data_IF_589185250083
#
_entry.id   IF_589185250083
#
_cell.length_a   1.000
_cell.length_b   1.000
_cell.length_c   1.000
_cell.angle_alpha   90.00
_cell.angle_beta   90.00
_cell.angle_gamma   90.00
#
_symmetry.space_group_name_H-M   'P 1'
#
loop_
_entity.id
_entity.type
_entity.pdbx_description
1 polymer ?
#
# COMPACT_ATOMS: atom_id res chain seq x y z
N UNK A 1 3.27 1.63 -36.79
CA UNK A 1 2.60 1.01 -35.18
C UNK A 1 3.42 -0.05 -35.29
N UNK A 2 4.42 -0.21 -34.22
CA UNK A 2 5.14 -1.59 -34.05
C UNK A 2 3.87 -2.72 -33.22
N UNK A 3 3.74 -3.53 -33.77
CA UNK A 3 2.91 -4.79 -33.18
C UNK A 3 3.71 -5.33 -32.16
N UNK A 4 3.55 -4.98 -30.86
CA UNK A 4 3.54 -5.34 -29.89
C UNK A 4 3.47 -7.03 -29.90
N UNK A 5 4.03 -7.87 -29.28
CA UNK A 5 3.83 -9.19 -28.88
C UNK A 5 3.34 -9.63 -27.79
N UNK A 6 1.86 -9.96 -28.35
CA UNK A 6 0.91 -9.67 -26.82
C UNK A 6 0.61 -11.41 -26.89
N UNK A 7 1.18 -12.06 -25.46
CA UNK A 7 0.64 -13.18 -25.40
C UNK A 7 0.42 -13.14 -23.26
N UNK A 8 -0.99 -13.82 -23.22
CA UNK A 8 -1.68 -13.48 -22.06
C UNK A 8 -0.95 -14.51 -21.12
N UNK A 9 -0.11 -14.38 -20.30
CA UNK A 9 0.68 -15.12 -19.48
C UNK A 9 0.12 -14.99 -18.07
N UNK A 10 -0.67 -14.45 -17.73
CA UNK A 10 -1.37 -13.95 -16.15
C UNK A 10 -0.57 -13.09 -15.91
N UNK A 11 -0.87 -12.67 -14.42
CA UNK A 11 0.29 -11.40 -14.07
C UNK A 11 1.18 -12.38 -12.55
N UNK A 12 2.11 -12.36 -12.90
CA UNK A 12 3.51 -13.31 -11.81
C UNK A 12 3.05 -12.60 -10.45
N UNK A 13 3.07 -13.37 -9.80
CA UNK A 13 3.24 -12.87 -8.00
C UNK A 13 4.68 -12.27 -8.07
N UNK A 14 4.48 -10.89 -6.57
CA UNK A 14 5.95 -10.59 -6.68
C UNK A 14 7.03 -11.95 -5.50
N UNK A 15 6.65 -12.17 -5.03
CA UNK A 15 7.13 -13.74 -4.61
C UNK A 15 7.84 -14.40 -5.58
N UNK A 16 6.67 -14.53 -6.48
CA UNK A 16 7.18 -15.46 -7.79
C UNK A 16 8.61 -15.19 -8.57
N UNK A 17 8.56 -13.69 -8.67
CA UNK A 17 9.23 -12.99 -9.41
C UNK A 17 10.89 -12.81 -8.84
N UNK A 18 10.48 -12.75 -7.15
CA UNK A 18 11.89 -12.88 -6.35
C UNK A 18 11.98 -13.78 -6.19
N UNK A 19 11.94 -14.80 -6.01
CA UNK A 19 12.37 -15.90 -6.32
C UNK A 19 13.37 -16.65 -7.55
N UNK A 20 12.36 -16.35 -8.58
CA UNK A 20 13.44 -16.54 -9.47
C UNK A 20 14.39 -15.80 -9.79
N UNK A 21 14.25 -14.19 -9.54
CA UNK A 21 15.23 -13.19 -9.72
C UNK A 21 16.75 -13.73 -8.69
N UNK A 22 16.27 -14.14 -7.46
CA UNK A 22 17.65 -14.76 -6.83
C UNK A 22 18.21 -16.14 -7.36
N UNK A 23 17.54 -17.23 -7.74
CA UNK A 23 17.85 -18.11 -8.61
C UNK A 23 18.68 -17.86 -9.55
N UNK A 24 18.15 -16.74 -10.47
CA UNK A 24 18.91 -16.40 -11.82
C UNK A 24 20.42 -15.78 -11.47
N UNK A 25 20.18 -14.75 -10.53
CA UNK A 25 21.86 -14.31 -10.25
C UNK A 25 22.31 -15.20 -9.31
N UNK A 26 21.91 -16.64 -8.67
CA UNK A 26 22.74 -17.30 -8.26
C UNK A 26 23.67 -18.60 -9.50
N UNK A 27 22.44 -18.12 -10.48
CA UNK A 27 23.29 -18.91 -11.81
C UNK A 27 23.83 -17.97 -12.38
N UNK A 28 24.07 -17.04 -12.28
CA UNK A 28 24.83 -15.80 -12.98
C UNK A 28 25.87 -16.13 -12.60
N UNK A 29 27.33 -16.97 -13.35
CA UNK A 29 28.57 -16.49 -13.03
C UNK A 29 29.06 -15.24 -12.48
N UNK A 30 30.18 -14.47 -11.59
CA UNK A 30 30.67 -13.75 -11.32
C UNK A 30 31.00 -12.75 -12.15
N UNK A 31 31.17 -12.82 -13.37
CA UNK A 31 31.42 -11.78 -14.97
C UNK A 31 29.69 -11.15 -14.58
N UNK A 32 28.73 -12.01 -14.07
CA UNK A 32 27.46 -11.02 -14.87
C UNK A 32 27.24 -9.99 -14.16
N UNK A 33 28.17 -8.81 -14.26
CA UNK A 33 28.02 -7.40 -13.76
C UNK A 33 26.42 -6.76 -14.55
N UNK A 34 25.45 -7.78 -15.28
CA UNK A 34 24.43 -7.18 -16.20
C UNK A 34 23.28 -7.71 -15.76
N UNK A 35 23.13 -8.32 -14.50
CA UNK A 35 22.21 -7.91 -13.94
C UNK A 35 22.05 -7.64 -12.53
N UNK A 36 21.25 -7.13 -11.89
CA UNK A 36 21.05 -6.38 -10.46
C UNK A 36 19.44 -6.76 -9.72
N UNK A 37 19.45 -7.53 -8.45
CA UNK A 37 18.76 -7.39 -7.92
C UNK A 37 17.39 -6.78 -7.72
N UNK A 38 16.62 -7.03 -7.91
CA UNK A 38 15.15 -6.32 -7.92
C UNK A 38 14.60 -5.80 -6.46
N UNK A 39 14.63 -4.44 -6.61
CA UNK A 39 13.94 -4.14 -5.06
C UNK A 39 12.32 -4.07 -4.97
N UNK A 40 11.73 -4.95 -3.85
CA UNK A 40 10.34 -5.29 -3.82
C UNK A 40 9.45 -4.04 -4.43
N UNK A 41 9.86 -3.06 -4.06
CA UNK A 41 9.34 -1.77 -4.38
C UNK A 41 9.20 -1.23 -6.03
N UNK A 42 10.51 -1.46 -6.48
CA UNK A 42 10.62 -1.20 -8.26
C UNK A 42 9.83 -2.30 -8.74
N UNK A 43 9.95 -3.90 -8.26
CA UNK A 43 9.40 -4.55 -9.43
C UNK A 43 7.98 -4.93 -8.90
N UNK A 44 7.47 -4.00 -7.97
CA UNK A 44 6.21 -3.67 -8.00
C UNK A 44 5.54 -2.83 -8.85
N UNK A 45 6.10 -1.41 -8.62
CA UNK A 45 6.64 -0.62 -9.65
C UNK A 45 6.34 -0.60 -11.11
N UNK A 46 7.11 -1.74 -11.50
CA UNK A 46 6.94 -1.85 -12.77
C UNK A 46 5.99 -3.06 -12.80
N UNK A 47 5.60 -3.71 -12.09
CA UNK A 47 4.56 -4.82 -12.81
C UNK A 47 2.88 -3.86 -12.41
N UNK A 48 2.95 -2.86 -11.34
CA UNK A 48 1.47 -2.24 -11.92
C UNK A 48 1.32 -0.92 -12.36
N UNK A 49 2.59 -0.61 -13.59
CA UNK A 49 2.73 0.60 -14.73
C UNK A 49 2.86 1.84 -13.60
N UNK A 50 2.96 1.57 -12.01
CA UNK A 50 2.80 2.94 -11.29
C UNK A 50 3.95 3.73 -11.58
N UNK A 51 5.02 3.39 -11.73
CA UNK A 51 6.24 3.94 -11.50
C UNK A 51 6.33 5.06 -13.00
N UNK A 52 6.59 6.59 -11.69
CA UNK A 52 6.46 8.11 -12.63
C UNK A 52 7.55 7.94 -13.06
N UNK A 53 8.83 7.22 -12.79
CA UNK A 53 10.30 7.51 -13.18
C UNK A 53 10.85 5.94 -14.03
N UNK A 54 11.38 6.48 -14.89
CA UNK A 54 11.69 5.44 -15.91
C UNK A 54 13.01 4.81 -14.98
N UNK A 55 13.00 3.43 -14.71
CA UNK A 55 13.89 3.08 -13.74
C UNK A 55 14.96 2.37 -14.07
N UNK A 56 16.01 2.43 -13.63
CA UNK A 56 17.56 2.17 -14.01
C UNK A 56 17.09 0.66 -15.10
N UNK A 57 18.22 0.66 -16.24
CA UNK A 57 18.06 0.09 -17.50
C UNK A 57 18.73 -1.46 -16.91
N UNK A 58 19.46 -1.74 -15.81
CA UNK A 58 20.07 -3.02 -15.44
C UNK A 58 18.50 -3.55 -14.48
N UNK A 59 17.85 -3.10 -14.13
CA UNK A 59 16.61 -3.62 -13.45
C UNK A 59 15.37 -3.91 -14.45
N UNK A 60 15.06 -3.21 -15.53
CA UNK A 60 14.41 -3.42 -16.49
C UNK A 60 14.78 -4.90 -17.53
N UNK A 61 16.09 -4.52 -17.44
CA UNK A 61 17.00 -6.31 -18.06
C UNK A 61 16.33 -7.38 -17.11
N UNK A 62 16.89 -7.28 -16.05
CA UNK A 62 16.60 -8.60 -14.80
C UNK A 62 15.19 -8.86 -14.83
N UNK A 63 14.55 -7.37 -14.69
CA UNK A 63 13.02 -8.25 -15.05
C UNK A 63 12.49 -8.86 -16.11
N UNK A 64 12.75 -8.39 -17.51
CA UNK A 64 12.84 -9.28 -18.59
C UNK A 64 13.21 -10.62 -18.70
N UNK A 65 14.76 -10.98 -18.42
CA UNK A 65 14.69 -12.25 -17.86
C UNK A 65 14.01 -13.44 -16.88
N UNK A 66 13.68 -12.80 -15.57
CA UNK A 66 12.84 -13.21 -14.76
C UNK A 66 11.95 -13.63 -15.59
N UNK A 67 10.93 -12.89 -16.45
CA UNK A 67 9.37 -13.07 -17.03
C UNK A 67 9.91 -14.16 -18.05
N UNK A 68 11.04 -13.81 -19.01
CA UNK A 68 11.29 -15.05 -19.96
C UNK A 68 11.55 -16.06 -19.27
N UNK A 69 12.11 -16.32 -17.79
CA UNK A 69 12.48 -17.86 -17.92
C UNK A 69 11.46 -18.47 -17.04
N UNK A 70 10.47 -17.40 -16.49
CA UNK A 70 9.10 -17.87 -15.97
C UNK A 70 8.20 -18.36 -16.83
N UNK A 71 8.23 -17.73 -18.06
CA UNK A 71 7.30 -18.57 -19.38
C UNK A 71 7.79 -19.58 -20.02
N UNK A 72 9.18 -19.55 -19.90
CA UNK A 72 9.85 -20.66 -20.66
C UNK A 72 9.45 -22.07 -19.74
N UNK A 73 9.70 -21.97 -18.29
CA UNK A 73 8.75 -23.00 -17.21
C UNK A 73 7.61 -23.62 -17.42
N UNK A 74 6.95 -22.18 -17.64
CA UNK A 74 5.44 -22.31 -17.95
C UNK A 74 5.13 -22.98 -19.22
N UNK A 75 5.93 -23.27 -20.01
CA UNK A 75 5.88 -23.45 -21.46
C UNK A 75 5.12 -22.45 -22.71
N UNK A 76 4.79 -21.05 -22.42
CA UNK A 76 4.88 -20.26 -23.02
C UNK A 76 5.18 -20.04 -24.20
N UNK A 77 4.69 -19.86 -25.53
CA UNK A 77 5.26 -19.42 -26.53
C UNK A 77 5.70 -18.25 -26.76
N UNK A 78 7.33 -17.90 -26.66
CA UNK A 78 7.84 -16.69 -26.00
C UNK A 78 8.78 -16.75 -27.47
N UNK A 79 8.98 -14.88 -27.59
CA UNK A 79 10.42 -14.68 -28.40
C UNK A 79 11.79 -14.84 -27.59
N UNK A 80 12.61 -15.24 -27.82
CA UNK A 80 14.30 -15.23 -27.59
C UNK A 80 14.26 -14.05 -26.21
N UNK A 81 14.84 -15.05 -25.78
CA UNK A 81 15.54 -13.50 -24.65
C UNK A 81 16.05 -12.66 -25.09
N UNK A 82 17.40 -12.28 -26.24
CA UNK A 82 17.95 -11.75 -26.57
C UNK A 82 17.23 -10.56 -27.28
N UNK A 83 16.16 -11.28 -28.20
CA UNK A 83 15.13 -10.28 -28.89
C UNK A 83 14.72 -9.09 -28.03
N UNK A 84 13.88 -9.85 -26.72
CA UNK A 84 13.25 -9.53 -25.98
C UNK A 84 13.81 -8.25 -25.23
N UNK A 85 15.38 -8.68 -24.62
CA UNK A 85 15.95 -7.62 -23.82
C UNK A 85 16.40 -6.22 -24.92
N UNK A 86 16.28 -6.61 -26.32
CA UNK A 86 16.98 -5.67 -27.08
C UNK A 86 15.52 -4.87 -27.37
N UNK A 87 14.22 -5.30 -27.25
CA UNK A 87 13.03 -4.28 -27.82
C UNK A 87 12.96 -3.82 -26.62
N UNK A 88 12.98 -3.83 -25.25
CA UNK A 88 12.78 -3.42 -24.21
C UNK A 88 13.96 -2.35 -23.61
N UNK A 89 14.67 -3.06 -24.89
CA UNK A 89 16.12 -1.93 -24.34
C UNK A 89 15.86 -0.36 -25.16
N UNK A 90 15.06 -0.93 -26.40
CA UNK A 90 14.84 0.43 -27.33
C UNK A 90 13.53 1.25 -26.56
N UNK A 91 12.91 0.34 -25.78
CA UNK A 91 11.68 1.31 -25.61
C UNK A 91 11.83 2.10 -24.18
N UNK A 92 12.88 1.42 -23.50
CA UNK A 92 13.51 2.16 -22.06
C UNK A 92 13.70 3.56 -22.70
N UNK A 93 15.40 3.51 -23.67
CA UNK A 93 16.04 4.48 -24.60
C UNK A 93 15.03 5.61 -24.72
N UNK A 94 13.64 5.25 -25.62
CA UNK A 94 12.85 6.13 -25.75
C UNK A 94 11.89 6.92 -24.82
N UNK A 95 11.83 5.91 -23.94
CA UNK A 95 11.01 6.17 -22.65
C UNK A 95 12.29 7.34 -21.64
N UNK A 96 13.59 7.50 -21.51
CA UNK A 96 14.55 7.89 -21.13
C UNK A 96 14.46 9.25 -22.09
N UNK A 97 14.98 9.23 -23.54
CA UNK A 97 14.63 10.83 -24.49
C UNK A 97 13.09 11.60 -23.94
N UNK A 98 12.22 10.77 -23.75
CA UNK A 98 10.91 11.66 -23.78
C UNK A 98 10.86 12.63 -22.09
N UNK A 99 11.36 11.30 -20.75
CA UNK A 99 12.00 11.94 -19.36
C UNK A 99 12.43 13.56 -19.73
N UNK A 100 14.06 13.38 -20.29
CA UNK A 100 15.03 14.40 -20.41
C UNK A 100 14.59 15.22 -21.52
N UNK A 101 14.12 14.93 -22.33
CA UNK A 101 13.38 15.95 -23.50
C UNK A 101 12.26 17.09 -22.96
N UNK A 102 11.62 16.42 -22.09
CA UNK A 102 9.89 17.06 -21.49
C UNK A 102 10.63 17.72 -20.11
N UNK A 103 11.93 17.78 -19.85
CA UNK A 103 12.57 18.77 -18.60
C UNK A 103 12.98 19.93 -19.16
N UNK A 104 12.83 20.34 -20.55
CA UNK A 104 13.90 21.16 -21.25
C UNK A 104 12.63 22.06 -21.58
N UNK A 105 11.55 21.60 -22.37
CA UNK A 105 10.53 22.18 -22.76
C UNK A 105 8.75 22.49 -22.07
N UNK A 106 9.14 23.70 -21.10
CA UNK A 106 7.69 24.69 -21.63
C UNK A 106 8.42 25.74 -20.71
N UNK A 107 8.79 27.10 -21.51
CA UNK A 107 8.91 28.30 -20.75
C UNK A 107 7.68 28.77 -20.77
N UNK A 108 6.22 27.56 -21.13
CA UNK A 108 5.34 28.81 -21.13
C UNK A 108 3.82 28.42 -20.57
N UNK A 109 4.41 27.62 -19.98
CA UNK A 109 3.66 27.21 -17.83
C UNK A 109 3.67 28.31 -17.04
N UNK A 110 4.80 28.92 -17.06
CA UNK A 110 5.25 30.29 -16.14
C UNK A 110 4.69 31.52 -16.34
N UNK A 111 4.23 31.48 -18.65
CA UNK A 111 3.48 32.66 -18.15
C UNK A 111 1.92 32.85 -18.16
N UNK A 112 1.49 31.51 -17.42
CA UNK A 112 -0.02 32.02 -17.56
C UNK A 112 -0.66 32.29 -15.92
N UNK A 113 0.42 32.02 -14.87
CA UNK A 113 0.41 32.39 -13.52
C UNK A 113 0.94 33.73 -13.42
N UNK A 114 0.49 34.80 -13.76
CA UNK A 114 0.61 36.36 -13.60
C UNK A 114 1.06 36.40 -12.45
N UNK A 115 1.63 37.28 -11.97
CA UNK A 115 2.59 38.25 -11.47
C UNK A 115 1.48 38.85 -10.03
N UNK A 116 1.88 38.13 -8.95
CA UNK A 116 1.39 38.89 -7.56
C UNK A 116 3.21 39.15 -6.83
N UNK A 117 3.13 40.28 -7.10
CA UNK A 117 4.50 41.16 -6.08
C UNK A 117 4.03 40.88 -5.27
N UNK A 118 4.68 39.89 -4.21
CA UNK A 118 4.89 39.89 -2.60
C UNK A 118 6.84 39.89 -2.38
N UNK A 119 7.25 40.93 -1.92
CA UNK A 119 8.44 40.43 -1.54
C UNK A 119 8.92 39.80 -0.45
N UNK A 120 9.44 38.71 -0.55
CA UNK A 120 9.88 37.62 -0.37
C UNK A 120 11.40 37.40 -0.01
N UNK A 121 12.18 37.92 0.89
CA UNK A 121 13.32 37.53 1.69
C UNK A 121 14.43 36.60 0.44
N UNK A 122 15.56 37.24 0.28
CA UNK A 122 16.93 36.38 0.22
C UNK A 122 17.10 34.70 0.33
N UNK A 123 17.36 34.16 -1.30
CA UNK A 123 17.55 32.84 -1.70
C UNK A 123 18.92 32.76 -0.74
N UNK A 124 19.07 31.92 0.45
CA UNK A 124 19.44 30.73 1.13
C UNK A 124 19.66 29.61 -0.62
N UNK A 125 20.46 30.12 -1.29
CA UNK A 125 21.36 28.67 -2.17
C UNK A 125 21.57 27.74 -1.17
N UNK A 126 20.93 26.73 -0.02
CA UNK A 126 21.42 25.80 0.20
C UNK A 126 21.80 24.13 -0.47
N UNK A 127 22.91 24.36 -1.07
CA UNK A 127 23.50 23.22 -1.45
C UNK A 127 23.05 22.16 -0.86
N UNK A 128 22.19 21.29 -1.41
CA UNK A 128 21.85 20.06 -0.93
C UNK A 128 22.71 18.90 -0.63
N UNK A 129 23.72 19.25 0.09
CA UNK A 129 24.54 17.93 0.36
C UNK A 129 23.90 16.51 0.55
N UNK A 130 24.43 15.79 0.24
CA UNK A 130 24.26 13.96 0.01
C UNK A 130 24.49 13.88 1.63
N UNK A 131 23.61 13.25 2.44
CA UNK A 131 23.39 13.15 3.85
C UNK A 131 24.24 12.14 4.03
N UNK A 132 25.68 12.30 4.83
CA UNK A 132 27.31 11.65 5.48
C UNK A 132 26.55 10.59 6.02
N UNK A 133 27.37 9.29 5.63
CA UNK A 133 27.02 7.94 6.18
C UNK A 133 27.41 7.93 7.24
N UNK A 134 26.17 7.59 7.94
CA UNK A 134 25.41 8.06 9.39
C UNK A 134 24.23 8.15 10.13
N UNK A 135 23.49 9.15 9.05
CA UNK A 135 22.36 9.80 9.65
C UNK A 135 21.29 8.94 9.16
N UNK A 136 21.20 8.38 10.36
CA UNK A 136 19.58 7.60 10.02
C UNK A 136 18.64 8.59 10.15
N UNK A 137 17.19 8.14 9.15
CA UNK A 137 16.26 8.35 8.58
C UNK A 137 15.77 9.40 9.87
N UNK A 138 15.84 11.16 9.47
CA UNK A 138 15.34 11.81 10.18
C UNK A 138 13.39 11.61 10.58
N UNK A 139 13.22 11.01 11.74
CA UNK A 139 11.93 10.61 11.72
C UNK A 139 11.33 12.10 12.05
N UNK A 140 10.78 12.40 10.74
CA UNK A 140 9.44 14.08 10.84
C UNK A 140 8.76 13.90 11.75
N UNK A 141 8.58 14.34 13.08
CA UNK A 141 7.92 14.30 13.63
C UNK A 141 7.11 15.78 13.38
N UNK A 142 6.52 15.39 12.50
CA UNK A 142 5.06 16.44 12.02
C UNK A 142 3.92 15.90 12.98
N UNK A 143 3.44 16.51 13.65
CA UNK A 143 2.23 16.34 14.55
C UNK A 143 1.44 15.54 14.30
N UNK A 144 0.52 14.54 14.71
CA UNK A 144 0.40 12.97 14.39
C UNK A 144 -1.52 13.40 13.76
N UNK A 145 -1.78 15.18 15.04
CA UNK A 145 -3.29 15.44 14.31
C UNK A 145 -3.99 15.46 13.16
N UNK A 146 -5.09 15.09 12.72
CA UNK A 146 -5.51 14.97 12.05
C UNK A 146 -5.16 14.01 10.88
N UNK A 147 -4.28 13.14 10.43
CA UNK A 147 -4.07 11.98 9.97
C UNK A 147 -4.51 10.86 10.01
N UNK A 148 -4.75 10.23 8.73
CA UNK A 148 -5.38 8.74 8.82
C UNK A 148 -3.75 7.67 8.58
N UNK A 149 -3.70 6.97 9.48
CA UNK A 149 -2.74 5.68 9.33
C UNK A 149 -2.58 5.45 7.81
N UNK A 150 -1.29 5.32 7.31
CA UNK A 150 -0.64 5.31 5.99
C UNK A 150 -1.14 4.07 5.78
N UNK A 151 -1.67 3.13 5.87
CA UNK A 151 -1.87 1.82 5.87
C UNK A 151 -3.42 1.68 5.02
N UNK A 152 -4.09 2.73 5.68
CA UNK A 152 -5.55 2.90 4.50
C UNK A 152 -5.27 3.77 3.56
N UNK A 153 -4.33 4.20 2.91
CA UNK A 153 -4.05 5.16 1.71
C UNK A 153 -5.04 5.94 1.45
N UNK A 154 -5.84 5.97 0.30
CA UNK A 154 -6.48 6.67 -0.26
C UNK A 154 -7.86 7.32 0.48
N UNK A 155 -8.59 5.89 0.67
CA UNK A 155 -9.54 5.09 0.88
C UNK A 155 -9.50 6.15 2.22
N UNK A 156 -8.64 5.92 3.27
CA UNK A 156 -8.62 6.56 4.28
C UNK A 156 -8.55 7.86 4.46
N UNK A 157 -7.58 8.50 3.90
CA UNK A 157 -7.58 9.77 3.44
C UNK A 157 -9.19 10.96 3.03
N UNK A 158 -9.73 9.97 2.46
CA UNK A 158 -11.16 10.17 1.33
C UNK A 158 -12.14 10.60 2.93
N UNK A 159 -12.05 9.10 3.43
CA UNK A 159 -13.57 9.06 4.42
C UNK A 159 -13.00 10.22 5.72
N UNK A 160 -11.86 10.36 6.03
CA UNK A 160 -11.83 11.70 7.08
C UNK A 160 -12.04 12.65 6.17
N UNK A 161 -11.78 13.06 5.08
CA UNK A 161 -12.03 14.70 5.15
C UNK A 161 -13.83 14.50 4.58
N UNK A 162 -14.43 13.71 4.66
CA UNK A 162 -15.74 13.05 4.51
C UNK A 162 -16.52 13.26 6.16
N UNK A 163 -15.91 13.09 7.13
CA UNK A 163 -16.08 12.72 8.05
C UNK A 163 -15.54 14.39 8.98
N UNK A 164 -15.02 15.20 8.30
CA UNK A 164 -14.55 16.81 8.56
C UNK A 164 -15.85 17.37 7.90
N UNK A 165 -15.80 17.47 7.07
CA UNK A 165 -17.10 17.84 6.08
C UNK A 165 -18.40 17.36 6.93
N UNK A 166 -18.65 16.53 8.00
CA UNK A 166 -19.27 16.33 8.64
C UNK A 166 -20.64 15.22 8.98
N UNK A 167 -20.09 14.52 7.74
CA UNK A 167 -21.00 13.19 7.28
C UNK A 167 -20.47 11.68 8.75
N UNK A 168 -21.53 11.73 9.43
CA UNK A 168 -21.47 10.67 10.40
C UNK A 168 -21.64 9.53 10.51
N UNK A 169 -21.61 8.81 8.47
CA UNK A 169 -21.27 7.52 8.56
C UNK A 169 -19.68 7.52 8.27
N UNK A 170 -18.88 8.36 7.78
CA UNK A 170 -17.86 8.56 7.61
C UNK A 170 -16.85 8.70 8.65
N UNK A 171 -17.35 9.26 9.96
CA UNK A 171 -17.27 9.21 10.99
C UNK A 171 -16.87 8.04 11.67
N UNK A 172 -17.86 7.57 11.52
CA UNK A 172 -18.15 5.95 12.10
C UNK A 172 -17.35 5.39 11.54
N UNK A 173 -17.12 5.00 9.55
CA UNK A 173 -16.15 4.73 9.45
C UNK A 173 -14.54 4.69 9.82
N UNK A 174 -14.62 6.02 9.61
CA UNK A 174 -13.19 6.30 10.28
C UNK A 174 -12.68 5.87 11.75
N UNK A 175 -13.74 5.96 12.75
CA UNK A 175 -13.59 5.56 14.13
C UNK A 175 -13.31 3.97 13.70
N UNK A 176 -13.80 3.00 13.05
CA UNK A 176 -13.40 1.43 12.93
C UNK A 176 -12.08 1.48 12.68
N UNK A 177 -11.72 2.35 11.43
CA UNK A 177 -9.86 1.97 10.53
C UNK A 177 -9.32 2.53 12.14
N UNK A 178 -9.50 3.36 12.77
CA UNK A 178 -8.67 4.05 13.84
C UNK A 178 -8.52 2.78 14.94
N UNK A 179 -9.49 2.41 15.14
CA UNK A 179 -9.68 1.13 16.37
C UNK A 179 -8.86 0.12 16.20
N UNK A 180 -8.93 -0.36 14.74
CA UNK A 180 -7.95 -1.46 14.51
C UNK A 180 -6.65 -1.17 13.47
N UNK A 181 -6.34 -0.43 13.61
CA UNK A 181 -4.52 0.24 13.41
C UNK A 181 -3.97 0.29 14.58
N UNK A 182 -5.25 0.76 15.69
CA UNK A 182 -4.51 0.70 17.24
C UNK A 182 -4.47 -0.97 17.54
N UNK A 183 -5.16 -1.57 17.46
CA UNK A 183 -5.05 -3.70 17.93
C UNK A 183 -4.26 -3.14 17.05
N UNK A 184 -3.40 -3.09 15.42
CA UNK A 184 -2.56 -3.96 14.89
C UNK A 184 -1.31 -3.61 15.39
N UNK A 185 -1.09 -1.96 16.03
CA UNK A 185 0.04 -1.38 16.13
C UNK A 185 0.50 -2.32 17.67
N UNK A 186 -0.42 -2.45 18.74
CA UNK A 186 -0.29 -2.99 19.92
C UNK A 186 0.08 -4.07 19.66
N UNK A 187 -0.88 -5.41 18.64
CA UNK A 187 0.04 -6.58 18.33
C UNK A 187 1.10 -6.53 17.59
N UNK A 188 1.70 -5.35 17.01
CA UNK A 188 2.97 -5.55 16.27
C UNK A 188 4.06 -5.32 17.89
N UNK A 189 3.88 -4.86 19.32
CA UNK A 189 4.78 -4.48 19.63
C UNK A 189 5.00 -3.27 19.68
N UNK A 190 4.15 -2.31 19.07
CA UNK A 190 4.88 -0.69 18.74
C UNK A 190 4.54 0.08 19.94
N UNK A 191 4.93 0.91 19.80
CA UNK A 191 4.61 2.41 20.57
C UNK A 191 3.79 2.57 21.16
N UNK A 192 3.19 2.42 22.31
CA UNK A 192 2.28 2.70 23.34
C UNK A 192 1.94 3.88 23.57
N UNK A 193 2.42 4.79 23.49
CA UNK A 193 2.05 6.35 23.18
C UNK A 193 0.75 6.52 21.61
N UNK A 194 1.77 5.81 20.78
CA UNK A 194 0.69 5.57 19.41
C UNK A 194 -0.55 4.67 19.40
N UNK A 195 -0.39 3.86 20.24
CA UNK A 195 -1.60 2.89 20.53
C UNK A 195 -2.63 4.02 21.44
N UNK A 196 -2.22 4.46 21.91
CA UNK A 196 -3.11 5.57 22.90
C UNK A 196 -3.60 6.02 22.11
N UNK A 197 -2.89 7.03 21.21
CA UNK A 197 -3.38 8.16 20.63
C UNK A 197 -4.38 7.78 19.28
N UNK A 198 -4.05 6.77 18.72
CA UNK A 198 -5.06 6.01 18.01
C UNK A 198 -6.55 5.70 18.19
N UNK A 199 -6.51 5.34 19.58
CA UNK A 199 -7.49 4.93 20.66
C UNK A 199 -8.14 6.20 20.60
N UNK A 200 -7.89 7.13 21.45
CA UNK A 200 -8.16 8.41 21.67
C UNK A 200 -9.17 9.11 20.16
N UNK A 201 -8.24 8.84 18.96
CA UNK A 201 -9.06 9.65 17.70
C UNK A 201 -9.87 8.83 17.22
N UNK A 202 -10.38 7.37 17.76
CA UNK A 202 -10.90 6.45 17.67
C UNK A 202 -12.34 7.06 17.98
N UNK A 203 -12.23 7.16 19.33
CA UNK A 203 -13.24 7.53 20.29
C UNK A 203 -13.70 8.96 19.86
N UNK A 204 -13.07 9.55 19.94
CA UNK A 204 -13.79 11.19 18.97
C UNK A 204 -14.21 10.95 17.92
N UNK A 205 -14.21 9.97 16.80
CA UNK A 205 -14.57 10.04 15.63
C UNK A 205 -16.02 9.23 15.80
N UNK A 206 -16.03 8.02 16.96
CA UNK A 206 -17.19 7.19 17.42
C UNK A 206 -18.37 8.20 17.87
N UNK A 207 -17.56 9.40 18.68
CA UNK A 207 -18.57 10.53 19.30
C UNK A 207 -19.35 11.48 18.15
N UNK A 208 -18.93 11.39 17.12
CA UNK A 208 -18.88 12.82 16.07
C UNK A 208 -20.38 11.75 15.55
N UNK A 209 -20.28 10.72 15.49
CA UNK A 209 -21.37 9.50 14.26
C UNK A 209 -22.12 9.38 15.85
N UNK A 210 -21.90 9.76 16.80
CA UNK A 210 -22.93 9.03 17.81
C UNK A 210 -24.12 9.79 17.85
N UNK A 211 -25.32 9.41 17.76
CA UNK A 211 -26.45 9.88 17.86
C UNK A 211 -27.25 9.96 16.26
N UNK A 212 -26.75 9.99 15.31
CA UNK A 212 -26.97 9.97 14.08
C UNK A 212 -26.89 8.63 13.21
N UNK A 213 -25.52 7.98 13.40
CA UNK A 213 -25.56 6.53 13.30
C UNK A 213 -25.77 5.11 14.68
N UNK A 214 -27.06 4.25 14.31
CA UNK A 214 -27.55 3.87 15.31
C UNK A 214 -26.23 2.43 15.71
N UNK A 215 -25.40 2.10 14.83
CA UNK A 215 -24.47 1.41 15.24
C UNK A 215 -23.04 1.59 15.71
N UNK A 216 -23.12 3.12 15.82
CA UNK A 216 -21.43 3.99 16.75
C UNK A 216 -22.25 4.49 17.81
N UNK A 217 -23.55 3.82 18.41
CA UNK A 217 -23.47 3.76 19.59
C UNK A 217 -23.16 2.63 20.75
N UNK A 218 -24.07 1.33 19.58
CA UNK A 218 -23.28 -0.02 20.00
C UNK A 218 -22.14 0.16 19.64
N UNK A 219 -21.19 0.69 19.11
CA UNK A 219 -19.89 0.21 18.80
C UNK A 219 -18.55 0.03 19.61
N UNK A 220 -18.38 -0.67 20.56
CA UNK A 220 -17.10 -0.72 20.90
C UNK A 220 -15.68 -1.10 20.09
N UNK A 221 -14.62 -0.33 20.59
CA UNK A 221 -13.26 0.21 20.11
C UNK A 221 -12.74 -0.93 20.22
N UNK A 222 -13.09 -2.13 20.66
CA UNK A 222 -11.70 -3.36 21.29
C UNK A 222 -12.91 -4.83 21.41
N UNK A 223 -12.26 -5.67 20.75
CA UNK A 223 -13.15 -7.23 21.15
C UNK A 223 -13.40 -7.26 20.10
N UNK A 224 -14.61 -8.39 20.13
CA UNK A 224 -15.53 -8.85 18.82
C UNK A 224 -16.65 -8.23 18.81
N UNK A 225 -16.87 -7.15 19.43
CA UNK A 225 -17.67 -6.28 18.43
C UNK A 225 -16.96 -5.30 17.22
N UNK A 226 -15.89 -4.84 17.98
CA UNK A 226 -15.32 -3.90 16.48
C UNK A 226 -14.78 -4.93 15.46
N UNK A 227 -14.40 -6.26 15.72
CA UNK A 227 -14.55 -7.63 14.85
C UNK A 227 -15.69 -7.05 13.33
N UNK A 228 -16.94 -7.34 14.18
CA UNK A 228 -17.95 -7.65 13.64
C UNK A 228 -18.29 -6.08 13.00
N UNK A 229 -18.25 -5.43 13.04
CA UNK A 229 -18.36 -3.83 12.75
C UNK A 229 -17.20 -3.61 11.73
N UNK A 230 -16.18 -4.11 11.09
CA UNK A 230 -15.61 -4.27 10.50
C UNK A 230 -15.88 -4.91 9.16
N UNK A 231 -16.74 -6.18 9.61
CA UNK A 231 -16.82 -7.03 8.72
C UNK A 231 -18.14 -6.90 7.60
N UNK A 232 -18.64 -5.94 9.31
CA UNK A 232 -20.22 -5.62 8.61
C UNK A 232 -20.04 -4.31 7.39
N UNK A 233 -18.82 -3.76 7.68
CA UNK A 233 -18.66 -2.28 6.76
C UNK A 233 -18.00 -3.24 5.74
N UNK A 234 -16.99 -4.07 5.49
CA UNK A 234 -16.58 -4.90 4.68
C UNK A 234 -17.35 -5.75 3.75
N UNK A 235 -18.44 -6.30 4.14
CA UNK A 235 -19.43 -6.60 3.72
C UNK A 235 -20.53 -5.93 2.61
N UNK A 236 -20.98 -4.41 3.78
CA UNK A 236 -21.57 -3.48 3.03
C UNK A 236 -21.48 -2.92 1.35
N UNK A 237 -19.55 -2.36 1.98
CA UNK A 237 -18.97 -2.08 0.66
C UNK A 237 -19.00 -3.19 -0.37
N UNK A 238 -18.73 -4.57 -0.32
CA UNK A 238 -18.49 -5.44 -1.31
C UNK A 238 -20.16 -5.49 -2.03
N UNK A 239 -20.89 -5.77 -1.27
CA UNK A 239 -22.62 -5.58 -1.86
C UNK A 239 -22.57 -4.37 -2.48
N UNK A 240 -22.58 -3.00 -1.86
CA UNK A 240 -22.43 -1.80 -2.92
C UNK A 240 -21.61 -2.01 -4.15
N UNK A 241 -20.74 -3.02 -4.42
CA UNK A 241 -19.68 -2.57 -5.52
C UNK A 241 -18.42 -1.67 -5.19
N UNK A 242 -18.19 -1.04 -3.89
CA UNK A 242 -18.03 0.22 -3.68
C UNK A 242 -16.60 -0.32 -3.62
N UNK A 243 -15.65 0.60 -3.84
CA UNK A 243 -13.79 0.23 -3.51
C UNK A 243 -13.42 0.74 -2.40
N UNK A 244 -12.79 -0.35 -1.21
CA UNK A 244 -12.89 -0.01 0.01
C UNK A 244 -12.94 -1.78 0.37
N UNK A 245 -13.99 -2.39 0.26
CA UNK A 245 -14.44 -3.64 1.03
C UNK A 245 -13.02 -4.17 1.31
N UNK A 246 -12.18 -4.51 0.67
CA UNK A 246 -10.81 -4.89 0.83
C UNK A 246 -10.33 -4.56 2.24
N UNK A 247 -10.38 -3.26 2.10
CA UNK A 247 -9.77 -2.25 3.07
C UNK A 247 -10.43 -2.13 4.68
N UNK A 248 -11.64 -2.63 4.68
CA UNK A 248 -12.18 -2.61 5.92
C UNK A 248 -11.76 -4.75 5.94
N UNK A 249 -11.65 -5.79 5.24
CA UNK A 249 -11.49 -7.09 5.57
C UNK A 249 -10.25 -6.88 6.39
N UNK A 250 -9.15 -6.22 5.65
CA UNK A 250 -7.79 -6.11 6.55
C UNK A 250 -7.98 -5.93 7.74
N UNK A 251 -8.56 -4.69 8.01
CA UNK A 251 -8.98 -3.97 9.22
C UNK A 251 -9.84 -4.75 10.53
N UNK A 252 -10.44 -5.85 9.93
CA UNK A 252 -11.47 -6.90 10.49
C UNK A 252 -10.35 -8.01 10.98
N UNK A 253 -9.84 -8.59 10.08
CA UNK A 253 -8.19 -9.56 10.23
C UNK A 253 -7.75 -9.07 11.16
N UNK A 254 -7.21 -7.59 11.28
CA UNK A 254 -6.04 -7.34 12.28
C UNK A 254 -7.09 -7.63 14.04
N UNK A 255 -8.48 -6.70 13.85
CA UNK A 255 -9.00 -7.00 14.72
C UNK A 255 -9.17 -8.33 15.36
N UNK A 256 -9.20 -9.46 14.43
CA UNK A 256 -9.41 -10.62 15.76
C UNK A 256 -8.34 -11.19 15.80
N UNK A 257 -7.49 -10.68 15.32
CA UNK A 257 -5.75 -10.92 15.55
C UNK A 257 -5.57 -10.71 16.96
N UNK A 258 -6.33 -9.71 17.95
CA UNK A 258 -6.53 -9.69 19.25
C UNK A 258 -7.05 -10.34 19.97
N UNK A 259 -8.23 -10.57 19.53
CA UNK A 259 -9.48 -11.60 19.63
C UNK A 259 -9.07 -13.16 20.32
N UNK A 260 -8.00 -13.44 19.25
CA UNK A 260 -7.97 -14.58 19.12
C UNK A 260 -6.87 -14.89 20.53
N UNK A 261 -5.77 -14.10 21.07
CA UNK A 261 -4.63 -14.57 21.89
C UNK A 261 -5.47 -14.13 23.28
N UNK A 262 -6.76 -13.59 23.60
CA UNK A 262 -7.53 -13.86 24.59
C UNK A 262 -7.76 -15.36 24.73
N UNK A 263 -8.05 -16.43 23.83
CA UNK A 263 -9.21 -17.77 24.05
C UNK A 263 -7.40 -18.32 23.81
N UNK A 264 -6.80 -18.29 23.70
CA UNK A 264 -5.30 -18.52 24.15
C UNK A 264 -5.11 -18.51 25.98
N UNK A 265 -5.40 -17.35 26.41
CA UNK A 265 -5.07 -17.30 27.75
C UNK A 265 -6.11 -17.88 28.52
N UNK A 266 -7.70 -17.89 28.26
CA UNK A 266 -8.43 -18.40 28.82
C UNK A 266 -8.72 -20.36 28.72
N UNK A 267 -8.12 -20.37 27.87
CA UNK A 267 -8.16 -21.99 27.17
C UNK A 267 -7.01 -22.67 28.31
N UNK A 268 -6.49 -22.15 29.15
CA UNK A 268 -5.42 -22.30 29.83
C UNK A 268 -6.84 -22.61 31.34
N UNK A 269 -7.80 -22.65 31.61
CA UNK A 269 -8.52 -22.35 32.71
C UNK A 269 -9.95 -22.85 32.85
N UNK A 270 -10.16 -23.00 31.82
CA UNK A 270 -12.09 -23.64 31.81
C UNK A 270 -12.19 -24.47 30.67
N UNK A 271 -12.51 -25.69 30.54
CA UNK A 271 -13.07 -26.54 30.07
C UNK A 271 -14.85 -26.61 29.75
N UNK A 272 -15.65 -26.52 29.07
CA UNK A 272 -16.76 -26.89 29.04
C UNK A 272 -17.87 -25.39 28.90
N UNK A 273 -18.49 -25.05 27.40
CA UNK A 273 -19.41 -24.94 27.08
C UNK A 273 -19.59 -24.88 25.16
N UNK A 274 -19.91 -26.12 24.63
CA UNK A 274 -19.34 -25.70 23.24
C UNK A 274 -20.59 -24.73 22.31
N UNK A 275 -20.82 -23.92 22.23
CA UNK A 275 -22.07 -23.22 21.27
C UNK A 275 -21.42 -23.23 19.61
N UNK A 276 -22.00 -23.86 18.42
CA UNK A 276 -21.37 -23.55 17.24
C UNK A 276 -21.83 -22.29 16.97
N UNK A 277 -20.61 -21.36 17.10
CA UNK A 277 -20.46 -19.87 16.08
C UNK A 277 -20.24 -20.12 14.55
N UNK A 278 -21.01 -19.69 13.75
CA UNK A 278 -21.09 -19.85 12.44
C UNK A 278 -20.22 -19.10 12.23
N UNK A 279 -19.12 -19.60 11.28
CA UNK A 279 -17.89 -18.64 10.91
C UNK A 279 -18.32 -17.82 9.83
N UNK A 280 -18.29 -16.60 10.28
CA UNK A 280 -18.58 -15.25 8.61
C UNK A 280 -17.53 -15.79 7.74
N UNK A 281 -16.55 -16.53 7.59
CA UNK A 281 -15.83 -16.36 6.95
C UNK A 281 -16.02 -17.07 5.52
N UNK A 282 -16.99 -17.92 5.52
CA UNK A 282 -17.53 -19.11 4.76
C UNK A 282 -18.72 -18.43 3.80
N UNK A 283 -19.10 -17.42 4.13
CA UNK A 283 -19.79 -16.97 2.56
C UNK A 283 -18.87 -15.57 2.21
N UNK A 284 -17.70 -15.15 2.45
CA UNK A 284 -16.84 -14.22 2.29
C UNK A 284 -16.20 -14.42 0.95
N UNK A 285 -15.96 -15.44 0.89
CA UNK A 285 -14.57 -15.79 -0.55
C UNK A 285 -15.44 -16.68 -1.48
N UNK A 286 -16.57 -16.29 -1.73
CA UNK A 286 -17.70 -16.54 -3.18
C UNK A 286 -17.80 -15.21 -3.80
#
# INVERSE_FOLDING_TARGET
>A
MRKLYYVEAGQPSYQMLSREAERILAEADEESDWLRSLPRATACDLISGKSKRTPDWLLVRTLVVVCHHIATKSNLDIAPQAALIKEFGQLWQAAKEEEEGGSRASPAYVAMHGCSEEPRSDQITGDVLDPAPGEGPSRRTTSPTGRIPGSWGRLGSRRLKQAEDGDAQAAYEVAVLLACEAIGLESSGRDPEEVAYWRAEAAVWKGRATGKIPEAAALRLQGLQLVNAAYELAIRYKKAGRAGSKDFFIAAMQAESSVGGLNQETSTSSSADESVVVDPRDEAWL
#
